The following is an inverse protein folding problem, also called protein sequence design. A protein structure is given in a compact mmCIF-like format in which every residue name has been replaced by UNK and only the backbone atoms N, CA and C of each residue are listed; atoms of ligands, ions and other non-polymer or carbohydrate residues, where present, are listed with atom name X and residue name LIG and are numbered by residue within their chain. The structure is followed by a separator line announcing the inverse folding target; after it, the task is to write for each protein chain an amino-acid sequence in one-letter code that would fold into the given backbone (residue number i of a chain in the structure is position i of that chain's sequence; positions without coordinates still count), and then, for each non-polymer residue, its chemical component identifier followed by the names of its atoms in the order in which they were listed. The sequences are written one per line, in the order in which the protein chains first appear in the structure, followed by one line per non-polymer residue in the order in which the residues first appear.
data_IF_007281309154
#
_entry.id   IF_007281309154
#
_cell.length_a   1.000
_cell.length_b   1.000
_cell.length_c   1.000
_cell.angle_alpha   90.00
_cell.angle_beta   90.00
_cell.angle_gamma   90.00
#
_symmetry.space_group_name_H-M   'P 1'
#
loop_
_entity.id
_entity.type
_entity.pdbx_description
1 polymer ?
#
# COMPACT_ATOMS: atom_id res chain seq x y z
N UNK A 1 -13.55 3.41 -23.66
CA UNK A 1 -14.80 2.50 -23.31
C UNK A 1 -14.35 2.84 -21.97
N UNK A 2 -15.77 2.45 -21.29
CA UNK A 2 -16.10 2.58 -19.78
C UNK A 2 -15.17 1.16 -18.59
N UNK A 3 -15.05 0.11 -19.69
CA UNK A 3 -13.94 -1.00 -18.89
C UNK A 3 -12.79 -0.32 -18.62
N UNK A 4 -12.17 0.83 -19.69
CA UNK A 4 -11.17 1.00 -19.50
C UNK A 4 -10.97 2.32 -18.57
N UNK A 5 -11.99 2.97 -18.16
CA UNK A 5 -11.82 4.27 -17.46
C UNK A 5 -12.22 3.69 -16.01
N UNK A 6 -12.72 2.47 -15.94
CA UNK A 6 -12.69 1.63 -14.30
C UNK A 6 -11.58 1.05 -13.97
N UNK A 7 -10.79 0.42 -15.43
CA UNK A 7 -9.41 0.03 -14.37
C UNK A 7 -8.78 1.37 -14.09
N UNK A 8 -8.62 2.77 -14.57
CA UNK A 8 -7.90 3.35 -14.52
C UNK A 8 -8.04 4.02 -13.57
N UNK A 9 -9.41 4.67 -12.70
CA UNK A 9 -9.66 4.89 -11.32
C UNK A 9 -9.62 4.04 -10.55
N UNK A 10 -9.66 2.57 -10.27
CA UNK A 10 -9.51 1.71 -9.16
C UNK A 10 -8.22 1.58 -9.29
N UNK A 11 -7.17 2.03 -9.62
CA UNK A 11 -5.72 2.28 -9.58
C UNK A 11 -5.01 3.28 -8.35
N UNK A 12 -6.08 4.40 -8.46
CA UNK A 12 -5.63 5.06 -8.14
C UNK A 12 -5.73 5.29 -6.55
N UNK A 13 -4.57 5.96 -6.21
CA UNK A 13 -3.97 5.96 -4.67
C UNK A 13 -4.76 7.31 -4.13
N UNK A 14 -4.76 7.83 -4.98
CA UNK A 14 -5.55 9.38 -4.72
C UNK A 14 -6.83 9.36 -4.03
N UNK A 15 -7.27 8.13 -4.58
CA UNK A 15 -8.90 8.16 -3.48
C UNK A 15 -9.14 6.54 -3.85
N UNK A 16 -8.79 6.11 -2.60
CA UNK A 16 -9.23 4.87 -2.20
C UNK A 16 -10.47 3.79 -2.01
N UNK A 17 -11.62 5.00 -2.12
CA UNK A 17 -12.75 5.13 -1.97
C UNK A 17 -13.63 4.57 -3.23
N UNK A 18 -12.46 5.10 -4.12
CA UNK A 18 -12.78 4.98 -5.91
C UNK A 18 -13.11 3.27 -6.12
N UNK A 19 -12.22 2.17 -5.57
CA UNK A 19 -12.53 1.10 -5.65
C UNK A 19 -13.88 0.51 -5.26
N UNK A 20 -13.85 0.61 -3.67
CA UNK A 20 -15.18 0.33 -2.80
C UNK A 20 -16.53 0.63 -3.81
N UNK A 21 -16.57 2.22 -4.21
CA UNK A 21 -17.55 2.70 -4.61
C UNK A 21 -17.62 1.95 -5.79
N UNK A 22 -17.07 1.64 -6.74
CA UNK A 22 -17.14 0.84 -7.94
C UNK A 22 -17.44 -0.93 -7.76
N UNK A 23 -17.24 -1.48 -6.60
CA UNK A 23 -17.68 -2.70 -6.51
C UNK A 23 -19.12 -2.49 -5.72
N UNK A 24 -19.26 -1.93 -5.03
CA UNK A 24 -20.87 -1.16 -4.81
C UNK A 24 -21.47 -1.12 -5.55
N UNK A 25 -20.98 -0.61 -6.33
CA UNK A 25 -21.98 -0.22 -7.84
C UNK A 25 -22.44 -0.87 -8.61
N UNK A 26 -21.08 -2.05 -8.87
CA UNK A 26 -21.07 -3.41 -9.38
C UNK A 26 -22.48 -4.13 -9.01
N UNK A 27 -22.27 -4.37 -7.60
CA UNK A 27 -23.45 -5.27 -6.83
C UNK A 27 -24.67 -4.86 -6.74
N UNK A 28 -24.70 -3.18 -6.72
CA UNK A 28 -26.57 -2.62 -6.58
C UNK A 28 -27.30 -3.17 -8.22
N UNK A 29 -25.91 -3.26 -9.51
CA UNK A 29 -26.62 -2.76 -10.08
C UNK A 29 -26.95 -4.50 -10.54
N UNK A 30 -26.49 -5.86 -10.15
CA UNK A 30 -26.86 -6.88 -10.41
C UNK A 30 -27.84 -7.36 -9.37
N UNK A 31 -28.03 -6.51 -8.31
CA UNK A 31 -28.94 -7.35 -7.04
C UNK A 31 -30.53 -5.95 -7.91
N UNK A 32 -30.47 -5.26 -8.35
CA UNK A 32 -31.92 -4.31 -8.50
C UNK A 32 -32.19 -4.28 -10.36
N UNK A 33 -30.88 -4.92 -11.11
CA UNK A 33 -31.61 -4.87 -12.96
C UNK A 33 -31.43 -4.27 -13.56
N UNK A 34 -32.05 -4.13 -15.01
CA UNK A 34 -32.37 -2.82 -15.25
C UNK A 34 -34.07 -2.79 -15.39
N UNK A 35 -34.86 -1.81 -15.47
CA UNK A 35 -33.28 -0.17 -15.67
C UNK A 35 -32.89 0.33 -14.96
N UNK A 36 -33.18 0.10 -13.39
CA UNK A 36 -33.04 0.80 -12.33
C UNK A 36 -31.50 1.19 -11.95
N UNK A 37 -31.09 -0.13 -12.42
CA UNK A 37 -29.28 -0.68 -11.95
C UNK A 37 -28.68 0.97 -12.44
N UNK A 38 -29.35 1.94 -13.76
CA UNK A 38 -28.32 2.80 -13.99
C UNK A 38 -27.89 4.03 -13.52
N UNK A 39 -29.15 4.38 -12.42
CA UNK A 39 -28.40 5.43 -11.49
C UNK A 39 -27.48 5.00 -10.54
N UNK A 40 -27.34 3.84 -9.73
CA UNK A 40 -25.99 3.72 -9.13
C UNK A 40 -24.43 3.71 -10.38
N UNK A 41 -24.82 3.19 -11.40
CA UNK A 41 -24.15 3.40 -12.53
C UNK A 41 -23.22 4.68 -12.65
N UNK A 42 -24.16 5.96 -13.00
CA UNK A 42 -24.25 6.83 -12.87
C UNK A 42 -23.49 7.62 -12.18
N UNK A 43 -24.03 7.20 -10.80
CA UNK A 43 -23.45 7.79 -9.85
C UNK A 43 -21.89 7.67 -9.23
N UNK A 44 -21.41 6.26 -9.81
CA UNK A 44 -19.91 5.30 -9.79
C UNK A 44 -18.80 6.36 -10.48
N UNK A 45 -20.11 6.52 -12.18
CA UNK A 45 -19.05 7.10 -13.26
C UNK A 45 -18.99 8.84 -13.15
N UNK A 46 -20.02 9.44 -12.34
CA UNK A 46 -19.73 11.18 -11.92
C UNK A 46 -18.41 10.89 -10.97
N UNK A 47 -18.64 10.18 -9.78
CA UNK A 47 -17.66 9.76 -8.74
C UNK A 47 -16.16 9.74 -9.26
N UNK A 48 -15.98 8.65 -10.19
CA UNK A 48 -14.53 7.90 -11.15
C UNK A 48 -14.21 9.11 -11.87
N UNK A 49 -14.83 9.94 -11.93
CA UNK A 49 -14.77 10.77 -13.27
C UNK A 49 -14.30 12.20 -12.72
N UNK A 50 -14.47 12.96 -11.62
CA UNK A 50 -14.36 13.45 -10.61
C UNK A 50 -13.11 13.22 -9.45
N UNK A 51 -12.89 12.13 -9.54
CA UNK A 51 -11.70 11.91 -8.39
C UNK A 51 -10.31 12.50 -9.12
N UNK A 52 -9.69 12.77 -8.15
CA UNK A 52 -7.98 13.05 -8.44
C UNK A 52 -7.46 11.89 -8.64
N UNK A 53 -6.75 11.78 -9.34
CA UNK A 53 -5.70 10.37 -10.02
C UNK A 53 -4.42 10.43 -9.80
N UNK A 54 -3.77 9.26 -9.54
CA UNK A 54 -2.30 8.61 -8.80
C UNK A 54 -2.45 7.18 -9.21
N UNK A 55 -0.70 7.37 -9.87
CA UNK A 55 -0.60 5.49 -10.32
C UNK A 55 0.71 5.46 -9.27
N UNK A 56 0.72 5.86 -8.05
CA UNK A 56 1.89 5.85 -7.14
C UNK A 56 1.56 4.20 -6.73
N UNK A 57 0.21 3.77 -6.52
CA UNK A 57 0.25 2.08 -6.08
C UNK A 57 0.96 1.23 -7.24
N UNK A 58 0.83 1.75 -8.63
CA UNK A 58 0.77 0.76 -9.49
C UNK A 58 2.70 1.44 -9.87
N UNK A 59 3.23 2.21 -10.11
CA UNK A 59 4.29 2.35 -9.86
C UNK A 59 5.15 1.51 -8.43
N UNK A 60 4.61 1.75 -7.40
CA UNK A 60 4.89 1.20 -6.14
C UNK A 60 4.97 -0.53 -6.40
N UNK A 61 4.05 -1.31 -7.01
CA UNK A 61 3.86 -2.62 -7.18
C UNK A 61 5.52 -3.36 -8.20
N UNK A 62 5.47 -2.27 -9.29
CA UNK A 62 6.21 -2.16 -9.91
C UNK A 62 7.76 -2.25 -9.74
N UNK A 63 7.75 -1.23 -9.17
CA UNK A 63 9.29 -0.98 -8.15
C UNK A 63 9.74 -2.22 -7.52
N UNK A 64 8.51 -2.90 -6.82
CA UNK A 64 8.74 -3.75 -5.58
C UNK A 64 9.07 -5.03 -6.16
N UNK A 65 8.46 -5.48 -7.45
CA UNK A 65 8.70 -6.54 -8.48
C UNK A 65 10.18 -6.67 -9.46
N UNK A 66 10.63 -5.03 -9.83
CA UNK A 66 11.79 -5.07 -10.54
C UNK A 66 12.77 -5.41 -9.25
N UNK A 67 12.71 -5.20 -8.24
CA UNK A 67 13.58 -4.83 -6.99
C UNK A 67 14.06 -6.53 -6.65
N UNK A 68 12.87 -7.17 -6.82
CA UNK A 68 12.74 -8.36 -6.62
C UNK A 68 13.21 -9.47 -7.89
N UNK A 69 13.09 -9.00 -9.45
CA UNK A 69 14.17 -9.44 -10.05
C UNK A 69 14.94 -9.86 -10.11
N UNK A 70 15.50 -8.04 -9.89
CA UNK A 70 17.30 -7.99 -9.84
C UNK A 70 17.92 -8.22 -8.25
N UNK A 71 17.00 -8.86 -7.07
CA UNK A 71 17.95 -9.29 -5.82
C UNK A 71 18.01 -10.31 -5.95
N UNK A 72 16.73 -10.96 -6.45
CA UNK A 72 16.18 -12.50 -6.12
C UNK A 72 15.83 -12.93 -4.77
N UNK A 73 15.30 -13.89 -4.00
CA UNK A 73 14.80 -13.91 -2.53
C UNK A 73 16.12 -13.52 -1.74
N UNK A 74 15.79 -12.72 -1.38
CA UNK A 74 16.78 -11.98 -0.30
C UNK A 74 15.98 -12.56 1.05
N UNK A 75 16.46 -13.25 2.43
CA UNK A 75 16.33 -13.80 3.80
C UNK A 75 15.74 -12.70 4.05
N UNK A 76 14.71 -12.80 5.06
CA UNK A 76 14.02 -12.14 5.98
C UNK A 76 15.04 -11.66 7.52
N UNK A 77 14.95 -10.50 7.60
CA UNK A 77 16.40 -9.84 8.61
C UNK A 77 15.89 -11.27 9.78
N UNK A 78 17.30 -11.29 10.54
CA UNK A 78 17.15 -12.45 11.79
C UNK A 78 16.49 -12.10 13.12
N UNK A 79 16.02 -10.80 13.24
CA UNK A 79 15.26 -9.93 14.38
C UNK A 79 13.81 -10.28 13.82
N UNK A 80 13.10 -10.33 13.18
CA UNK A 80 12.04 -10.83 12.38
C UNK A 80 11.60 -11.70 12.16
N UNK A 81 12.39 -12.98 12.43
CA UNK A 81 12.27 -14.21 12.38
C UNK A 81 11.72 -15.02 13.65
N UNK A 82 10.92 -15.62 13.82
CA UNK A 82 9.77 -16.52 14.66
C UNK A 82 11.06 -17.25 15.39
N UNK A 83 10.82 -17.42 16.56
CA UNK A 83 12.01 -18.50 17.20
C UNK A 83 11.68 -19.77 18.08
N UNK A 84 10.36 -20.44 17.38
CA UNK A 84 9.93 -21.46 18.16
C UNK A 84 11.09 -22.82 18.93
N UNK A 85 11.60 -22.41 18.28
CA UNK A 85 12.89 -23.64 19.08
C UNK A 85 14.19 -23.28 19.37
N UNK A 86 15.02 -23.83 20.76
CA UNK A 86 16.13 -23.49 21.46
C UNK A 86 17.33 -23.28 20.26
N UNK A 87 17.57 -23.89 19.11
CA UNK A 87 18.12 -23.87 18.23
C UNK A 87 18.10 -22.43 17.46
N UNK A 88 16.92 -22.11 16.62
CA UNK A 88 16.70 -20.52 16.41
C UNK A 88 16.87 -19.60 17.35
N UNK A 89 16.66 -19.81 18.81
CA UNK A 89 16.81 -18.40 19.86
C UNK A 89 18.37 -18.90 19.40
N UNK A 90 19.22 -19.79 19.82
CA UNK A 90 20.80 -19.56 19.69
C UNK A 90 21.65 -19.25 18.35
N UNK A 91 20.57 -19.31 17.05
CA UNK A 91 21.21 -18.61 15.60
C UNK A 91 20.28 -17.55 16.11
N UNK A 92 19.97 -16.85 17.07
CA UNK A 92 19.63 -14.98 17.05
C UNK A 92 18.40 -14.74 16.34
N UNK A 93 17.76 -15.87 15.89
CA UNK A 93 16.50 -15.38 15.53
C UNK A 93 15.06 -14.52 16.23
N UNK A 94 14.54 -13.38 16.03
CA UNK A 94 14.07 -12.56 17.21
C UNK A 94 14.94 -11.73 18.18
N UNK A 95 15.80 -11.52 18.04
CA UNK A 95 16.80 -11.14 19.26
C UNK A 95 16.93 -9.66 18.19
N UNK A 96 16.20 -8.80 19.74
CA UNK A 96 16.25 -7.28 19.35
C UNK A 96 15.30 -6.97 18.54
N UNK A 97 14.27 -7.89 18.72
CA UNK A 97 13.38 -7.43 18.06
C UNK A 97 12.19 -6.38 19.00
N UNK A 98 11.65 -5.48 18.63
CA UNK A 98 10.95 -4.14 18.88
C UNK A 98 9.73 -4.00 18.88
N UNK A 99 8.95 -4.81 20.04
CA UNK A 99 7.23 -5.01 19.63
C UNK A 99 6.53 -3.70 19.65
N UNK A 100 6.60 -3.24 18.41
CA UNK A 100 5.79 -1.74 18.15
C UNK A 100 4.37 -1.19 19.36
N UNK A 101 3.82 -2.30 19.54
CA UNK A 101 2.55 -2.01 20.95
C UNK A 101 3.38 -1.68 21.62
N UNK A 102 4.75 -1.88 22.66
CA UNK A 102 5.50 -1.37 23.76
C UNK A 102 6.02 0.17 23.53
N UNK A 103 5.46 0.76 22.63
CA UNK A 103 6.05 2.04 22.51
C UNK A 103 4.66 2.77 22.16
N UNK A 104 5.06 3.82 22.47
CA UNK A 104 3.96 5.38 22.41
C UNK A 104 3.58 5.21 20.75
N UNK A 105 2.37 5.43 20.29
CA UNK A 105 1.72 5.45 19.29
C UNK A 105 1.63 4.33 18.06
N UNK A 106 1.87 2.88 18.97
CA UNK A 106 2.29 1.36 18.53
C UNK A 106 3.07 1.78 17.30
N UNK A 107 4.56 2.54 17.45
CA UNK A 107 5.01 2.85 16.38
C UNK A 107 6.64 2.88 16.96
N UNK A 108 7.33 2.20 16.64
CA UNK A 108 9.41 2.06 16.52
C UNK A 108 10.13 1.81 15.25
N UNK A 109 10.94 2.55 15.07
CA UNK A 109 11.55 2.70 14.21
C UNK A 109 12.68 1.38 14.29
N UNK A 110 12.61 0.47 12.93
CA UNK A 110 13.19 -0.75 12.90
C UNK A 110 13.27 -1.42 11.34
N UNK A 111 14.61 -1.68 11.51
CA UNK A 111 14.46 -2.29 9.86
C UNK A 111 13.74 -3.56 9.18
N UNK A 112 13.28 -3.65 8.14
CA UNK A 112 11.63 -4.28 7.97
C UNK A 112 12.59 -5.32 6.62
N UNK A 113 13.39 -4.09 5.69
CA UNK A 113 14.02 -4.63 4.65
C UNK A 113 15.20 -5.58 4.99
N UNK A 114 16.06 -6.57 3.81
CA UNK A 114 17.54 -6.83 4.06
C UNK A 114 18.37 -5.60 3.95
N UNK A 115 19.65 -6.23 4.61
CA UNK A 115 20.49 -5.53 4.45
C UNK A 115 20.67 -5.29 3.04
N UNK A 116 20.89 -5.78 1.98
CA UNK A 116 21.30 -4.93 0.45
C UNK A 116 19.79 -4.14 0.05
N UNK A 117 18.96 -4.63 0.56
CA UNK A 117 17.87 -3.56 0.21
C UNK A 117 17.22 -2.83 0.98
N UNK A 118 17.94 -2.37 2.50
CA UNK A 118 17.60 -1.65 3.56
C UNK A 118 16.98 -0.61 3.26
N UNK A 119 17.65 0.61 2.55
CA UNK A 119 17.69 1.70 2.22
C UNK A 119 15.84 2.00 0.89
N UNK A 120 16.66 0.86 0.16
CA UNK A 120 15.24 1.03 -0.91
C UNK A 120 13.77 1.65 -0.46
N UNK A 121 13.43 2.42 -1.35
CA UNK A 121 12.00 3.22 -1.52
C UNK A 121 11.13 2.92 -2.11
N UNK A 122 10.59 1.81 -2.66
CA UNK A 122 9.38 1.30 -3.51
C UNK A 122 7.93 2.29 -3.41
N UNK A 123 7.88 3.02 -2.63
CA UNK A 123 6.15 3.96 -2.95
C UNK A 123 7.01 5.31 -2.43
N UNK A 124 6.64 6.10 -3.97
CA UNK A 124 6.41 7.34 -4.07
C UNK A 124 4.95 7.97 -4.04
N UNK A 125 5.05 9.09 -2.66
CA UNK A 125 3.39 9.62 -2.95
C UNK A 125 3.50 10.53 -4.22
N UNK A 126 2.50 10.94 -4.61
CA UNK A 126 2.62 12.02 -5.48
C UNK A 126 1.80 13.46 -5.32
N UNK A 127 1.88 14.44 -5.80
CA UNK A 127 1.72 15.73 -5.33
C UNK A 127 -0.28 15.79 -5.63
N UNK A 128 -1.16 15.12 -4.63
CA UNK A 128 -2.33 15.01 -4.21
C UNK A 128 -2.83 15.54 -2.47
N UNK A 129 -3.98 15.56 -2.52
CA UNK A 129 -4.05 16.26 -0.90
C UNK A 129 -3.92 14.67 0.18
N UNK A 130 -4.56 13.76 -0.55
CA UNK A 130 -4.12 12.54 0.51
C UNK A 130 -3.15 11.83 0.67
N UNK A 131 -2.13 11.70 -0.90
CA UNK A 131 -0.78 11.07 -0.70
C UNK A 131 -0.12 12.29 0.39
N UNK A 132 -0.30 13.49 0.08
CA UNK A 132 0.70 14.82 0.64
C UNK A 132 0.10 14.05 2.24
N UNK A 133 -0.83 14.24 2.90
CA UNK A 133 -1.04 13.76 4.44
C UNK A 133 -0.08 12.78 4.36
N UNK A 134 -0.36 11.40 4.22
CA UNK A 134 0.37 10.75 4.16
C UNK A 134 2.63 10.55 4.15
N UNK A 135 2.65 11.12 3.05
CA UNK A 135 4.42 11.81 3.11
C UNK A 135 4.42 12.73 4.19
N UNK A 136 3.27 13.36 4.92
CA UNK A 136 3.83 14.13 6.33
C UNK A 136 3.84 13.17 7.23
N UNK A 137 2.98 12.11 7.41
CA UNK A 137 2.40 11.69 8.62
C UNK A 137 4.56 10.45 8.28
N UNK A 138 4.56 9.47 7.10
CA UNK A 138 5.70 8.91 6.97
C UNK A 138 6.66 9.51 7.29
N UNK A 139 6.95 10.83 7.07
CA UNK A 139 8.10 11.85 7.08
C UNK A 139 8.10 12.06 8.47
N UNK A 140 6.82 12.32 9.38
CA UNK A 140 7.05 12.21 10.98
C UNK A 140 7.14 11.25 11.86
N UNK A 141 6.80 9.90 11.11
CA UNK A 141 7.77 8.75 11.34
C UNK A 141 9.31 8.28 11.62
N UNK A 142 9.23 7.97 10.26
CA UNK A 142 10.66 7.81 9.75
C UNK A 142 11.92 8.56 9.57
N UNK A 143 11.36 9.66 9.33
CA UNK A 143 12.65 11.14 9.56
C UNK A 143 12.88 11.16 8.33
N UNK A 144 14.44 10.87 8.14
CA UNK A 144 15.74 10.81 6.90
C UNK A 144 15.20 10.12 6.00
N UNK A 145 14.61 9.02 6.30
CA UNK A 145 14.13 7.90 5.41
C UNK A 145 12.99 8.43 4.39
N UNK A 146 12.27 9.03 5.03
CA UNK A 146 11.17 9.77 4.29
C UNK A 146 11.62 11.02 3.73
N UNK A 147 12.98 11.32 3.70
CA UNK A 147 13.21 12.97 3.25
C UNK A 147 13.41 12.90 1.23
N UNK A 148 12.84 13.73 0.51
CA UNK A 148 13.70 13.83 -0.89
C UNK A 148 14.74 14.12 -0.60
#
# INVERSE_FOLDING_TARGET
SIRRQRQMCIRDRANPNALLLANAAFDAVMKIGWPEGRIPLAEATVYLATSPKSNSAYEGINSALELVRQTGNLPVPLHLRNAPTKLMKQLGYGKDYKYAHAYQGNFVQQQFLPDEVKDSRIWHPQNNAQEAKIKERMQSLWGERFKE
#
